data_IF_099737692207
#
_entry.id   IF_099737692207
#
_cell.length_a   1.000
_cell.length_b   1.000
_cell.length_c   1.000
_cell.angle_alpha   90.00
_cell.angle_beta   90.00
_cell.angle_gamma   90.00
#
_symmetry.space_group_name_H-M   'P 1'
#
loop_
_entity.id
_entity.type
_entity.pdbx_description
1 polymer ?
#
# COMPACT_ATOMS: atom_id res chain seq x y z
N UNK A 1 -64.51 13.39 19.82
CA UNK A 1 -62.83 13.00 19.86
C UNK A 1 -62.05 12.03 19.18
N UNK A 2 -62.21 12.43 17.57
CA UNK A 2 -61.45 11.48 16.34
C UNK A 2 -60.02 11.15 16.71
N UNK A 3 -59.30 9.86 16.85
CA UNK A 3 -57.59 9.80 16.97
C UNK A 3 -57.39 10.29 15.58
N UNK A 4 -56.30 10.96 15.67
CA UNK A 4 -55.54 11.16 14.61
C UNK A 4 -54.63 10.02 14.07
N UNK A 5 -54.22 9.58 12.49
CA UNK A 5 -54.00 8.59 12.22
C UNK A 5 -52.34 8.52 12.53
N UNK A 6 -51.90 8.08 13.24
CA UNK A 6 -50.90 7.38 13.01
C UNK A 6 -49.94 7.16 11.96
N UNK A 7 -48.91 7.65 11.83
CA UNK A 7 -47.72 7.76 10.76
C UNK A 7 -47.44 6.48 10.55
N UNK A 8 -47.82 5.60 9.57
CA UNK A 8 -46.78 3.80 9.72
C UNK A 8 -45.89 4.10 8.60
N UNK A 9 -44.85 4.32 9.25
CA UNK A 9 -43.67 4.38 8.64
C UNK A 9 -43.46 3.45 6.97
N UNK A 10 -43.38 3.52 5.89
CA UNK A 10 -43.47 2.87 5.00
C UNK A 10 -42.65 1.80 5.48
N UNK A 11 -43.09 0.11 4.91
CA UNK A 11 -42.56 -1.13 5.18
C UNK A 11 -41.07 -1.54 4.25
N UNK A 12 -40.87 -0.60 3.51
CA UNK A 12 -39.72 -0.38 3.27
C UNK A 12 -38.29 0.40 3.72
N UNK A 13 -38.61 1.82 4.49
CA UNK A 13 -37.75 1.91 5.37
C UNK A 13 -37.72 1.42 6.49
N UNK A 14 -38.68 0.61 6.79
CA UNK A 14 -37.95 -0.59 8.29
C UNK A 14 -37.10 -1.87 7.67
N UNK A 15 -37.22 -2.36 6.74
CA UNK A 15 -36.97 -3.30 6.04
C UNK A 15 -35.04 -2.93 5.47
N UNK A 16 -34.72 -1.40 5.30
CA UNK A 16 -33.34 -0.90 5.10
C UNK A 16 -32.73 -0.45 6.12
N UNK A 17 -33.48 -0.23 7.59
CA UNK A 17 -33.31 -0.07 8.34
C UNK A 17 -32.67 -1.00 9.41
N UNK A 18 -33.47 -2.15 8.82
CA UNK A 18 -33.02 -3.30 9.39
C UNK A 18 -31.73 -4.30 9.02
N UNK A 19 -31.81 -3.88 7.41
CA UNK A 19 -30.73 -4.28 7.33
C UNK A 19 -29.31 -3.72 7.42
N UNK A 20 -29.53 -2.02 7.55
CA UNK A 20 -28.12 -1.44 8.14
C UNK A 20 -27.80 -1.92 9.22
N UNK A 21 -29.04 -2.02 10.56
CA UNK A 21 -28.58 -2.29 11.24
C UNK A 21 -27.63 -3.76 12.03
N UNK A 22 -28.19 -5.02 11.01
CA UNK A 22 -27.34 -6.18 10.89
C UNK A 22 -26.11 -5.60 10.13
N UNK A 23 -26.18 -5.11 9.08
CA UNK A 23 -24.60 -4.76 8.56
C UNK A 23 -23.90 -3.99 9.86
N UNK A 24 -23.98 -2.95 10.43
CA UNK A 24 -23.26 -2.56 11.13
C UNK A 24 -23.20 -3.46 12.44
N UNK A 25 -24.03 -4.41 12.80
CA UNK A 25 -23.63 -5.69 13.64
C UNK A 25 -22.51 -6.51 13.69
N UNK A 26 -22.95 -7.06 11.90
CA UNK A 26 -21.75 -7.89 11.74
C UNK A 26 -20.28 -7.23 11.69
N UNK A 27 -20.62 -5.73 10.96
CA UNK A 27 -19.08 -5.16 11.11
C UNK A 27 -18.18 -5.47 12.04
N UNK A 28 -18.73 -4.68 13.30
CA UNK A 28 -18.62 -4.33 14.72
C UNK A 28 -18.28 -5.57 15.36
N UNK A 29 -19.07 -6.99 15.06
CA UNK A 29 -18.44 -7.86 16.12
C UNK A 29 -17.41 -8.32 15.89
N UNK A 30 -16.83 -8.98 17.07
CA UNK A 30 -15.63 -8.92 17.89
C UNK A 30 -14.99 -10.61 17.72
N UNK A 31 -14.24 -11.05 17.07
CA UNK A 31 -14.15 -12.50 17.27
C UNK A 31 -13.10 -13.06 18.24
N UNK A 32 -12.16 -11.84 19.17
CA UNK A 32 -11.40 -12.44 20.22
C UNK A 32 -11.33 -11.26 20.82
N UNK A 33 -10.98 -11.31 22.60
CA UNK A 33 -11.03 -10.62 23.65
C UNK A 33 -9.66 -9.64 23.76
N UNK A 34 -8.83 -9.80 23.13
CA UNK A 34 -7.49 -9.29 22.96
C UNK A 34 -7.76 -7.93 22.91
N UNK A 35 -7.68 -6.65 23.59
CA UNK A 35 -7.78 -5.31 23.28
C UNK A 35 -6.69 -4.86 21.68
N UNK A 36 -5.22 -5.32 22.05
CA UNK A 36 -4.80 -4.92 21.24
C UNK A 36 -5.09 -5.43 19.33
N UNK A 37 -6.58 -6.00 19.16
CA UNK A 37 -7.02 -6.54 17.90
C UNK A 37 -8.40 -5.39 17.72
N UNK A 38 -8.79 -4.60 18.78
CA UNK A 38 -9.80 -3.33 18.53
C UNK A 38 -9.42 -2.37 17.61
N UNK A 39 -10.00 -1.62 17.15
CA UNK A 39 -10.28 -1.01 15.87
C UNK A 39 -8.86 0.52 15.88
N UNK A 40 -8.98 0.93 17.68
CA UNK A 40 -8.33 1.89 17.88
C UNK A 40 -6.94 1.64 18.68
N UNK A 41 -6.79 0.50 18.66
CA UNK A 41 -5.78 -0.03 19.86
C UNK A 41 -4.74 -0.73 18.34
N UNK A 42 -5.29 -1.34 17.19
CA UNK A 42 -4.91 -1.53 16.08
C UNK A 42 -3.65 -0.70 15.75
N UNK A 43 -5.07 0.37 15.19
CA UNK A 43 -4.29 1.49 14.64
C UNK A 43 -3.44 2.65 15.44
N UNK A 44 -3.65 2.37 16.27
CA UNK A 44 -2.02 3.27 17.56
C UNK A 44 -1.08 2.42 17.38
N UNK A 45 -1.06 0.92 17.32
CA UNK A 45 -0.14 0.14 17.49
C UNK A 45 1.03 -0.18 16.26
N UNK A 46 0.20 0.20 15.14
CA UNK A 46 0.64 -0.21 13.64
C UNK A 46 1.36 1.57 13.52
N UNK A 47 0.67 2.62 14.18
CA UNK A 47 1.87 4.00 14.24
C UNK A 47 2.90 3.94 15.38
N UNK A 48 2.79 3.37 15.79
CA UNK A 48 3.51 3.29 17.26
C UNK A 48 4.83 2.50 16.75
N UNK A 49 4.21 1.01 15.66
CA UNK A 49 5.56 0.03 14.92
C UNK A 49 6.28 1.11 13.96
N UNK A 50 5.76 1.77 13.09
CA UNK A 50 6.15 3.16 12.50
C UNK A 50 7.04 4.01 12.74
N UNK A 51 7.00 4.96 13.80
CA UNK A 51 7.56 5.49 14.86
C UNK A 51 8.90 4.80 15.19
N UNK A 52 8.99 3.71 15.75
CA UNK A 52 9.85 3.43 16.30
C UNK A 52 10.68 2.96 15.50
N UNK A 53 10.76 2.03 14.50
CA UNK A 53 11.18 1.67 12.74
C UNK A 53 11.59 3.35 12.45
N UNK A 54 11.01 4.21 12.87
CA UNK A 54 11.84 5.54 11.87
C UNK A 54 13.49 5.61 13.05
N UNK A 55 13.03 5.53 14.34
CA UNK A 55 13.65 5.70 14.96
C UNK A 55 15.01 4.81 15.36
N UNK A 56 14.88 3.91 14.96
CA UNK A 56 15.53 2.52 14.67
C UNK A 56 16.25 2.74 13.52
N UNK A 57 15.96 3.14 12.21
CA UNK A 57 16.81 3.96 11.25
C UNK A 57 17.67 4.90 11.39
N UNK A 58 17.48 5.84 12.42
CA UNK A 58 17.74 7.50 12.56
C UNK A 58 19.18 6.56 13.48
N UNK A 59 19.26 6.01 14.37
CA UNK A 59 20.17 5.16 14.89
C UNK A 59 21.07 4.33 14.13
N UNK A 60 20.59 3.10 13.33
CA UNK A 60 21.58 2.79 11.87
C UNK A 60 22.54 3.71 10.93
N UNK A 61 21.60 4.54 10.68
CA UNK A 61 22.70 6.20 9.78
C UNK A 61 23.25 6.51 10.80
N UNK A 62 23.42 6.70 11.65
CA UNK A 62 23.99 7.39 12.93
C UNK A 62 25.29 6.33 13.34
N UNK A 63 25.01 5.00 13.14
CA UNK A 63 26.06 4.09 13.08
C UNK A 63 26.44 3.77 12.05
N UNK A 64 26.41 3.37 11.48
CA UNK A 64 26.94 2.80 10.11
C UNK A 64 27.57 4.00 8.97
N UNK A 65 27.52 4.82 8.97
CA UNK A 65 27.71 6.09 8.07
C UNK A 65 27.50 5.69 6.65
N UNK A 66 26.05 5.39 6.82
CA UNK A 66 25.87 4.96 5.04
C UNK A 66 25.74 5.73 4.35
N UNK A 67 25.64 7.32 4.83
CA UNK A 67 25.18 8.42 3.99
C UNK A 67 26.88 8.61 3.37
N UNK A 68 28.03 8.38 4.16
CA UNK A 68 29.31 8.28 3.28
C UNK A 68 29.52 7.10 2.21
N UNK A 69 29.10 6.34 2.43
CA UNK A 69 29.36 5.12 1.42
C UNK A 69 28.16 5.25 0.20
N UNK A 70 26.85 5.98 0.30
CA UNK A 70 26.16 6.15 -0.49
C UNK A 70 26.99 7.40 -1.19
N UNK A 71 27.29 8.14 -0.68
CA UNK A 71 28.13 9.42 -1.43
C UNK A 71 28.97 9.09 -2.33
N UNK A 72 30.20 7.75 -2.02
CA UNK A 72 30.51 7.30 -3.41
C UNK A 72 30.21 6.85 -4.16
N UNK A 73 29.27 6.60 -4.73
CA UNK A 73 28.23 5.84 -5.47
C UNK A 73 27.68 7.32 -6.48
N UNK A 74 27.67 8.34 -5.99
CA UNK A 74 26.96 9.62 -6.84
C UNK A 74 27.58 10.47 -6.44
N UNK A 75 26.21 11.88 -6.74
CA UNK A 75 26.22 12.81 -5.96
C UNK A 75 25.45 13.20 -4.44
N UNK A 76 25.54 14.25 -3.93
CA UNK A 76 24.94 13.91 -2.64
C UNK A 76 23.59 13.56 -2.36
N UNK A 77 23.22 14.84 -3.71
CA UNK A 77 21.30 14.50 -3.82
C UNK A 77 20.74 13.15 -3.82
N UNK A 78 21.99 12.23 -4.75
CA UNK A 78 21.53 11.04 -4.99
C UNK A 78 21.63 10.11 -3.66
N UNK A 79 22.67 10.89 -3.14
CA UNK A 79 22.36 9.89 -1.66
C UNK A 79 21.39 10.38 -0.73
N UNK A 80 21.15 11.02 -0.73
CA UNK A 80 20.00 11.75 0.24
C UNK A 80 19.24 11.24 -0.12
N UNK A 81 18.40 10.80 -1.38
CA UNK A 81 17.18 10.00 -1.91
C UNK A 81 17.39 8.99 -1.45
N UNK A 82 18.87 8.06 -1.43
CA UNK A 82 18.72 6.75 -1.16
C UNK A 82 18.68 6.35 0.20
N UNK A 83 19.12 7.48 1.24
CA UNK A 83 18.97 7.40 2.47
C UNK A 83 17.79 7.25 3.30
N UNK A 84 17.15 8.21 2.38
CA UNK A 84 15.20 8.82 2.74
C UNK A 84 14.62 7.77 2.29
N UNK A 85 15.02 6.47 1.30
CA UNK A 85 14.02 5.25 1.08
C UNK A 85 15.16 4.06 2.00
N UNK A 86 16.27 4.02 2.20
CA UNK A 86 16.73 3.04 3.45
C UNK A 86 16.54 3.16 4.74
N UNK A 87 16.24 4.48 5.05
CA UNK A 87 15.76 4.48 6.32
C UNK A 87 14.70 3.81 6.80
N UNK A 88 13.87 3.37 5.84
CA UNK A 88 12.85 2.66 5.75
C UNK A 88 13.15 1.15 6.38
N UNK A 89 14.49 0.80 6.26
CA UNK A 89 14.96 -0.65 6.93
C UNK A 89 15.15 -0.37 8.27
N UNK A 90 14.37 0.38 9.21
CA UNK A 90 14.36 0.14 10.63
C UNK A 90 13.26 -0.35 10.83
N UNK A 91 11.85 -0.13 10.41
CA UNK A 91 10.28 -0.84 10.40
C UNK A 91 10.48 -1.87 10.27
N UNK A 92 11.38 -2.31 9.38
CA UNK A 92 11.58 -4.19 9.19
C UNK A 92 12.13 -4.98 10.99
N UNK A 93 13.09 -3.84 11.06
CA UNK A 93 13.82 -4.51 12.62
C UNK A 93 12.66 -4.18 13.47
N UNK A 94 11.87 -3.29 13.58
CA UNK A 94 10.95 -2.89 14.62
C UNK A 94 9.92 -4.26 14.29
N UNK A 95 9.28 -4.64 13.09
CA UNK A 95 8.22 -4.93 13.19
C UNK A 95 8.93 -6.76 13.58
N UNK A 96 10.05 -7.41 13.01
CA UNK A 96 10.45 -8.60 13.72
C UNK A 96 10.88 -8.22 15.58
N UNK A 97 10.80 -7.52 15.77
CA UNK A 97 11.17 -7.32 16.98
C UNK A 97 9.54 -7.47 18.01
N UNK A 98 8.53 -6.75 17.25
CA UNK A 98 7.32 -6.51 17.80
C UNK A 98 6.39 -7.73 17.11
N UNK A 99 6.74 -8.86 16.34
CA UNK A 99 6.16 -10.05 15.50
C UNK A 99 6.63 -11.41 16.29
N UNK A 100 7.16 -10.58 18.02
CA UNK A 100 7.57 -11.44 18.75
C UNK A 100 6.02 -12.28 19.82
N UNK A 101 6.39 -13.94 20.06
CA UNK A 101 5.52 -14.12 21.16
C UNK A 101 3.76 -14.31 20.42
N UNK A 102 3.29 -13.38 20.98
CA UNK A 102 1.27 -13.50 20.09
C UNK A 102 1.41 -13.00 18.68
N UNK A 103 2.65 -12.10 18.42
CA UNK A 103 2.37 -12.25 16.79
C UNK A 103 3.13 -12.89 15.64
N UNK A 104 4.03 -13.72 16.57
CA UNK A 104 4.47 -14.75 15.50
C UNK A 104 4.21 -15.09 14.10
N UNK A 105 2.78 -15.69 14.09
CA UNK A 105 2.26 -16.16 12.85
C UNK A 105 2.15 -15.16 11.53
N UNK A 106 2.08 -13.68 12.00
CA UNK A 106 2.38 -12.75 10.75
C UNK A 106 3.71 -12.61 9.99
N UNK A 107 4.63 -13.37 10.70
CA UNK A 107 5.78 -13.76 10.17
C UNK A 107 6.14 -14.43 9.04
N UNK A 108 5.16 -15.53 8.87
CA UNK A 108 4.45 -16.40 8.06
C UNK A 108 4.20 -15.92 6.69
N UNK A 109 3.48 -14.29 6.75
CA UNK A 109 2.91 -13.79 5.55
C UNK A 109 4.49 -13.62 4.49
N UNK A 110 5.72 -13.45 4.89
CA UNK A 110 7.13 -12.96 4.69
C UNK A 110 7.59 -13.88 3.51
N UNK A 111 7.48 -15.87 4.65
CA UNK A 111 7.95 -16.73 4.49
C UNK A 111 7.39 -17.05 2.69
N UNK A 112 8.88 -17.44 1.71
CA UNK A 112 8.84 -18.16 0.51
C UNK A 112 8.43 -19.89 0.95
N UNK A 113 6.86 -20.23 0.90
CA UNK A 113 6.84 -21.37 0.97
C UNK A 113 6.64 -22.49 0.10
N UNK A 114 7.06 -23.80 0.04
CA UNK A 114 7.22 -24.79 -1.14
C UNK A 114 6.05 -24.57 -2.32
N UNK A 115 4.77 -23.88 -1.42
CA UNK A 115 3.74 -23.65 -2.71
C UNK A 115 3.84 -22.69 -3.67
N UNK A 116 4.83 -22.16 -3.44
CA UNK A 116 5.25 -20.93 -4.40
C UNK A 116 4.31 -20.12 -4.49
N UNK A 117 3.55 -19.83 -3.69
CA UNK A 117 2.37 -18.93 -3.55
C UNK A 117 2.96 -17.19 -3.80
N UNK A 118 4.06 -16.92 -2.62
CA UNK A 118 5.32 -15.58 -2.59
C UNK A 118 5.64 -15.72 -3.51
N UNK A 119 6.51 -16.60 -4.16
CA UNK A 119 7.30 -16.28 -5.23
C UNK A 119 6.65 -15.81 -6.67
N UNK A 120 5.42 -16.63 -6.82
CA UNK A 120 4.68 -16.05 -8.08
C UNK A 120 3.97 -14.80 -7.37
N UNK A 121 3.75 -15.14 -6.66
CA UNK A 121 2.82 -13.30 -6.05
C UNK A 121 3.40 -12.62 -6.43
N UNK A 122 5.18 -12.74 -5.91
CA UNK A 122 6.32 -11.13 -6.21
C UNK A 122 6.42 -11.09 -7.24
N UNK A 123 6.32 -12.30 -8.50
CA UNK A 123 6.66 -11.64 -10.09
C UNK A 123 5.82 -10.83 -10.64
N UNK A 124 4.66 -11.44 -10.41
CA UNK A 124 2.87 -11.03 -10.58
C UNK A 124 2.75 -9.43 -10.23
N UNK A 125 3.01 -9.76 -8.98
CA UNK A 125 3.16 -8.29 -8.22
C UNK A 125 4.07 -7.01 -9.33
N UNK A 126 4.98 -7.30 -9.25
CA UNK A 126 6.30 -6.56 -9.86
C UNK A 126 5.72 -6.59 -11.09
N UNK A 127 5.24 -7.42 -12.26
CA UNK A 127 4.60 -7.05 -13.58
C UNK A 127 3.21 -6.07 -13.29
N UNK A 128 2.52 -6.30 -12.51
CA UNK A 128 1.69 -5.30 -12.57
C UNK A 128 2.15 -4.08 -12.72
N UNK A 129 2.85 -3.59 -11.01
CA UNK A 129 2.97 -2.53 -11.18
C UNK A 129 3.79 -1.64 -12.00
N UNK A 130 5.09 -2.71 -12.67
CA UNK A 130 5.63 -1.80 -13.84
C UNK A 130 4.47 -1.57 -15.00
N UNK A 131 3.56 -2.56 -15.52
CA UNK A 131 2.64 -2.38 -16.48
C UNK A 131 1.25 -1.62 -16.61
N UNK A 132 1.14 -1.49 -15.20
CA UNK A 132 0.04 -0.46 -14.71
C UNK A 132 0.27 1.31 -14.63
N UNK A 133 1.41 1.33 -13.97
CA UNK A 133 2.19 2.81 -13.67
C UNK A 133 2.68 2.98 -15.20
N UNK A 134 3.04 2.20 -15.72
CA UNK A 134 3.78 2.30 -17.39
C UNK A 134 3.02 2.60 -18.35
N UNK A 135 1.69 1.84 -18.26
CA UNK A 135 0.82 2.06 -19.25
C UNK A 135 0.10 3.80 -19.22
N UNK A 136 0.26 4.46 -17.59
CA UNK A 136 -0.22 5.52 -16.98
C UNK A 136 0.82 6.99 -17.64
N UNK A 137 1.89 6.35 -17.80
CA UNK A 137 3.04 7.38 -18.23
C UNK A 137 2.99 7.23 -19.82
N UNK A 138 2.67 6.26 -20.73
CA UNK A 138 3.14 6.14 -21.70
C UNK A 138 1.68 6.76 -22.13
N UNK A 139 0.71 6.41 -21.58
CA UNK A 139 -0.84 7.42 -22.20
C UNK A 139 -1.06 9.01 -21.71
N UNK A 140 0.15 9.31 -20.94
CA UNK A 140 0.19 10.66 -20.24
C UNK A 140 1.50 11.37 -21.56
N UNK A 141 2.56 10.43 -22.47
CA UNK A 141 3.43 10.63 -23.28
C UNK A 141 2.45 11.04 -24.74
N UNK A 142 1.77 9.98 -25.25
CA UNK A 142 0.55 9.77 -25.84
C UNK A 142 -0.37 11.37 -26.27
N UNK A 143 -0.94 11.53 -24.95
CA UNK A 143 -1.76 12.81 -25.12
C UNK A 143 -0.55 14.11 -25.22
N UNK A 144 0.10 14.23 -24.96
CA UNK A 144 1.30 15.53 -24.55
C UNK A 144 1.13 16.16 -23.61
N UNK A 145 0.41 15.55 -22.28
CA UNK A 145 0.72 15.77 -20.90
C UNK A 145 2.41 16.50 -20.61
N UNK A 146 3.16 14.79 -20.85
CA UNK A 146 4.68 15.01 -20.54
C UNK A 146 5.09 14.76 -21.89
N UNK A 147 6.51 14.94 -21.74
CA UNK A 147 7.92 14.45 -22.60
C UNK A 147 8.89 14.09 -21.77
N UNK A 148 9.37 13.32 -21.88
CA UNK A 148 10.51 12.30 -21.74
C UNK A 148 11.68 12.45 -22.26
N UNK A 149 13.24 12.84 -22.03
CA UNK A 149 13.91 12.84 -22.15
C UNK A 149 15.31 12.04 -21.88
N UNK A 150 16.03 10.77 -22.30
CA UNK A 150 17.15 10.28 -21.62
C UNK A 150 17.92 11.16 -20.87
N UNK A 151 18.25 9.98 -19.66
CA UNK A 151 19.08 11.32 -18.69
C UNK A 151 20.43 10.09 -18.60
N UNK A 152 20.51 9.41 -17.93
CA UNK A 152 21.48 8.48 -17.78
C UNK A 152 21.78 7.12 -17.06
N UNK A 153 22.03 6.19 -18.03
CA UNK A 153 22.08 4.86 -17.22
C UNK A 153 23.36 4.36 -16.38
N UNK A 154 22.93 4.21 -14.78
CA UNK A 154 24.04 3.65 -14.27
C UNK A 154 23.67 2.77 -13.28
N UNK A 155 23.91 1.61 -13.68
CA UNK A 155 23.81 0.15 -13.27
C UNK A 155 24.20 -0.46 -11.91
N UNK A 156 24.77 0.62 -11.31
CA UNK A 156 24.91 0.77 -10.02
C UNK A 156 24.10 1.44 -8.96
N UNK A 157 23.54 2.42 -9.54
CA UNK A 157 22.40 3.32 -8.98
C UNK A 157 21.14 2.67 -9.27
N UNK A 158 21.15 2.34 -10.36
CA UNK A 158 19.43 1.31 -10.40
C UNK A 158 19.36 0.42 -9.68
N UNK A 159 20.53 -0.18 -9.39
CA UNK A 159 20.09 -1.43 -8.22
C UNK A 159 19.94 -1.24 -7.15
N UNK A 160 20.75 0.05 -6.52
CA UNK A 160 20.75 0.25 -5.55
C UNK A 160 19.14 0.79 -5.22
N UNK A 161 18.97 1.52 -5.83
CA UNK A 161 17.47 2.40 -5.90
C UNK A 161 16.59 1.37 -6.42
N UNK A 162 16.49 0.29 -6.70
CA UNK A 162 15.72 -0.61 -6.70
C UNK A 162 15.29 -1.36 -5.45
N UNK A 163 16.69 -1.77 -4.96
CA UNK A 163 16.83 -2.83 -3.59
C UNK A 163 16.09 -1.21 -2.11
N UNK A 164 16.28 0.22 -2.70
CA UNK A 164 16.21 0.92 -1.27
C UNK A 164 14.34 1.09 -1.82
N UNK A 165 13.91 1.52 -2.58
CA UNK A 165 12.38 1.63 -3.32
C UNK A 165 11.99 -0.02 -2.98
N UNK A 166 12.31 -1.01 -3.02
CA UNK A 166 11.70 -2.20 -2.61
C UNK A 166 11.55 -2.27 -0.81
N UNK A 167 13.00 -1.96 -0.30
CA UNK A 167 12.68 -1.29 1.50
C UNK A 167 11.87 -0.66 1.87
N UNK A 168 11.26 0.16 1.02
CA UNK A 168 10.51 1.17 1.64
C UNK A 168 9.01 0.63 1.14
N UNK A 169 8.77 0.30 0.21
CA UNK A 169 7.45 0.09 -0.29
C UNK A 169 6.96 -1.51 0.58
N UNK A 170 8.23 -2.11 0.92
CA UNK A 170 8.20 -3.46 1.05
C UNK A 170 7.85 -3.31 3.21
N UNK A 171 8.53 -2.00 4.01
CA UNK A 171 8.19 -1.28 5.01
C UNK A 171 7.01 -0.98 5.23
N UNK A 172 5.72 -0.45 4.01
CA UNK A 172 4.41 -0.19 4.43
C UNK A 172 3.56 -0.94 4.34
N UNK A 173 4.04 -1.89 3.25
CA UNK A 173 3.04 -3.04 3.18
C UNK A 173 3.51 -4.09 4.52
N UNK A 174 4.47 -4.31 5.20
CA UNK A 174 4.82 -4.91 6.42
C UNK A 174 3.74 -4.20 7.73
N UNK A 175 3.76 -2.65 7.51
CA UNK A 175 2.99 -1.84 8.79
C UNK A 175 1.58 -2.45 8.31
N UNK A 176 1.11 -1.87 7.23
CA UNK A 176 -0.67 -1.87 6.64
C UNK A 176 -0.92 -3.49 6.54
N UNK A 177 -0.31 -4.25 5.43
CA UNK A 177 -0.90 -5.33 5.50
C UNK A 177 -0.37 -6.68 6.26
N UNK A 178 0.37 -7.01 6.67
CA UNK A 178 1.22 -7.59 7.77
C UNK A 178 0.81 -7.63 8.76
N UNK A 179 0.95 -6.50 9.72
CA UNK A 179 0.50 -6.21 11.42
C UNK A 179 -0.84 -5.54 11.25
N UNK A 180 -1.28 -4.29 10.81
CA UNK A 180 -2.43 -3.80 10.99
C UNK A 180 -3.42 -4.86 10.14
N UNK A 181 -3.70 -4.87 9.10
CA UNK A 181 -4.83 -5.87 8.61
C UNK A 181 -4.94 -7.18 9.40
N UNK A 182 -3.28 -7.40 9.76
CA UNK A 182 -4.00 -8.84 10.52
C UNK A 182 -4.60 -8.68 11.64
N UNK A 183 -4.26 -7.83 12.52
CA UNK A 183 -4.74 -7.64 13.92
C UNK A 183 -5.56 -7.46 13.29
N UNK A 184 -6.61 -6.70 12.58
CA UNK A 184 -7.52 -6.40 12.30
C UNK A 184 -8.42 -7.35 12.13
N UNK A 185 -8.02 -8.44 11.22
CA UNK A 185 -8.40 -9.90 11.13
C UNK A 185 -8.66 -10.75 11.79
N UNK A 186 -7.50 -10.50 13.01
CA UNK A 186 -8.19 -11.43 14.35
C UNK A 186 -8.86 -10.71 14.88
N UNK A 187 -9.00 -9.79 15.21
CA UNK A 187 -10.27 -8.78 16.32
C UNK A 187 -11.38 -8.60 15.69
N UNK A 188 -11.92 -9.11 14.25
CA UNK A 188 -13.49 -8.70 13.89
C UNK A 188 -13.74 -9.83 12.92
N UNK A 189 -15.34 -10.58 12.53
CA UNK A 189 -15.73 -11.36 12.21
C UNK A 189 -15.50 -11.35 10.54
N UNK A 190 -15.82 -9.82 10.16
CA UNK A 190 -15.91 -9.21 8.69
C UNK A 190 -14.58 -8.90 8.21
N UNK A 191 -14.17 -9.51 6.94
CA UNK A 191 -13.13 -8.94 6.67
C UNK A 191 -13.01 -7.60 5.95
N UNK A 192 -14.25 -7.53 5.20
CA UNK A 192 -14.37 -5.77 4.70
C UNK A 192 -13.80 -5.07 5.33
N UNK A 193 -14.33 -5.00 6.69
CA UNK A 193 -13.66 -4.14 8.15
C UNK A 193 -12.01 -3.81 8.29
N UNK A 194 -11.25 -4.93 8.10
CA UNK A 194 -10.07 -4.98 7.95
C UNK A 194 -9.61 -4.28 6.40
N UNK A 195 -9.97 -4.75 5.61
CA UNK A 195 -9.64 -4.39 4.54
C UNK A 195 -9.89 -2.89 4.44
N UNK A 196 -11.37 -2.47 4.72
CA UNK A 196 -11.72 -0.89 4.58
C UNK A 196 -10.46 0.08 5.86
N UNK A 197 -10.67 -0.46 6.59
CA UNK A 197 -9.61 0.58 8.07
C UNK A 197 -8.36 0.00 7.91
N UNK A 198 -7.67 -0.46 6.88
CA UNK A 198 -6.63 -0.81 6.78
C UNK A 198 -5.77 0.37 5.48
N UNK A 199 -7.55 0.47 4.12
CA UNK A 199 -6.95 0.87 3.35
C UNK A 199 -7.06 2.23 3.90
N UNK A 200 -8.17 2.78 4.75
CA UNK A 200 -8.25 4.33 5.13
C UNK A 200 -7.39 4.65 5.64
N UNK A 201 -6.80 3.93 6.80
CA UNK A 201 -5.16 4.46 7.27
C UNK A 201 -4.17 4.52 6.49
N UNK A 202 -3.63 3.51 5.62
CA UNK A 202 -2.98 4.07 4.29
C UNK A 202 -2.89 5.20 3.78
N UNK A 203 -4.28 5.43 3.04
CA UNK A 203 -4.87 6.81 2.67
C UNK A 203 -4.25 7.86 3.58
N UNK A 204 -4.75 8.18 4.89
CA UNK A 204 -4.59 9.05 5.79
C UNK A 204 -3.13 9.32 5.77
N UNK A 205 -2.24 8.27 5.95
CA UNK A 205 -0.56 8.00 6.16
C UNK A 205 0.38 8.84 5.14
N UNK A 206 -0.86 8.89 3.26
CA UNK A 206 -0.37 10.06 2.62
C UNK A 206 -0.86 11.34 2.83
N UNK A 207 -1.83 11.81 3.84
CA UNK A 207 -2.22 13.41 3.83
C UNK A 207 -1.40 14.29 3.69
N UNK A 208 -0.24 13.96 4.33
CA UNK A 208 0.92 15.27 4.55
C UNK A 208 1.92 15.01 3.25
N UNK A 209 1.42 14.59 2.35
CA UNK A 209 2.65 14.87 1.19
C UNK A 209 1.96 15.34 0.35
N UNK A 210 2.99 16.19 -0.17
CA UNK A 210 3.00 17.42 -1.04
C UNK A 210 2.36 17.05 -2.25
N UNK A 211 1.43 18.42 -2.69
CA UNK A 211 0.45 18.11 -3.86
C UNK A 211 -0.65 17.52 -4.15
N UNK A 212 -1.06 16.50 -2.93
CA UNK A 212 -1.83 15.40 -2.72
C UNK A 212 -3.25 15.94 -3.15
N UNK A 213 -3.79 15.26 -4.14
CA UNK A 213 -5.27 15.91 -5.17
C UNK A 213 -6.27 14.94 -4.53
N UNK A 214 -7.84 15.05 -5.16
CA UNK A 214 -8.56 14.24 -4.76
C UNK A 214 -8.47 13.00 -5.20
N UNK A 215 -7.79 12.93 -6.08
CA UNK A 215 -7.90 11.81 -7.18
C UNK A 215 -6.42 10.89 -6.84
N UNK A 216 -5.56 11.35 -6.18
CA UNK A 216 -4.32 10.89 -5.74
C UNK A 216 -4.91 10.42 -4.21
N UNK A 217 -6.06 10.66 -3.48
CA UNK A 217 -6.26 10.44 -2.37
C UNK A 217 -7.61 9.26 -2.57
N UNK A 218 -8.37 8.84 -3.42
CA UNK A 218 -8.76 8.08 -3.74
C UNK A 218 -8.06 6.55 -4.82
N UNK A 219 -6.98 6.99 -5.66
CA UNK A 219 -6.15 5.91 -5.78
C UNK A 219 -5.50 5.45 -4.83
N UNK A 220 -5.14 6.34 -3.95
CA UNK A 220 -4.15 5.72 -2.71
C UNK A 220 -5.47 5.00 -1.77
N UNK A 221 -6.56 4.79 -1.89
CA UNK A 221 -7.68 3.97 -1.06
C UNK A 221 -7.87 2.47 -1.95
N UNK A 222 -7.97 2.52 -3.30
CA UNK A 222 -8.09 1.69 -4.11
C UNK A 222 -6.97 0.93 -4.37
N UNK A 223 -5.71 1.17 -4.36
CA UNK A 223 -4.67 0.22 -4.09
C UNK A 223 -4.40 -0.62 -2.97
N UNK A 224 -4.60 0.35 -1.88
CA UNK A 224 -4.98 -0.06 -0.32
C UNK A 224 -5.61 -1.06 -0.61
N UNK A 225 -7.08 -1.09 -0.43
CA UNK A 225 -8.29 -2.00 -1.21
C UNK A 225 -7.60 -2.72 -2.08
N UNK A 226 -6.99 -2.92 -2.93
CA UNK A 226 -6.20 -4.40 -3.91
C UNK A 226 -5.00 -4.96 -3.19
N UNK A 227 -4.30 -4.40 -2.74
CA UNK A 227 -3.44 -4.83 -1.86
C UNK A 227 -3.34 -5.69 -0.52
N UNK A 228 -4.63 -5.71 -0.15
CA UNK A 228 -5.30 -6.00 1.12
C UNK A 228 -6.21 -7.73 0.24
N UNK A 229 -6.59 -7.16 -0.80
CA UNK A 229 -7.27 -8.36 -1.74
C UNK A 229 -6.36 -9.33 -1.85
N UNK A 230 -4.97 -9.17 -2.45
CA UNK A 230 -3.60 -10.01 -2.75
C UNK A 230 -3.40 -10.60 -1.39
N UNK A 231 -3.68 -10.39 0.33
CA UNK A 231 -3.53 -10.64 1.20
C UNK A 231 -4.53 -11.49 1.38
N UNK A 232 -5.67 -11.35 1.21
CA UNK A 232 -7.06 -12.03 1.38
C UNK A 232 -7.42 -13.48 0.46
N UNK A 233 -7.08 -13.17 -0.73
CA UNK A 233 -7.64 -13.99 -1.87
C UNK A 233 -5.90 -14.93 -2.21
N UNK A 234 -5.18 -14.80 -1.95
CA UNK A 234 -3.94 -14.88 -2.81
C UNK A 234 -2.86 -15.23 -1.63
N UNK A 235 -3.20 -15.19 -0.68
CA UNK A 235 -2.33 -15.34 0.70
C UNK A 235 -0.82 -15.14 0.36
N UNK A 236 -0.76 -13.91 -0.30
CA UNK A 236 0.22 -13.63 -0.90
C UNK A 236 0.93 -12.05 -0.47
N UNK A 237 1.46 -11.89 0.55
CA UNK A 237 2.23 -10.00 0.90
C UNK A 237 3.28 -9.62 -0.11
N UNK A 238 3.71 -10.69 -0.67
CA UNK A 238 4.79 -10.11 -1.44
C UNK A 238 4.21 -9.77 -2.81
N UNK A 239 2.95 -10.48 -3.55
CA UNK A 239 2.56 -9.18 -4.25
C UNK A 239 1.90 -8.33 -4.45
N UNK A 240 1.50 -7.79 -3.04
CA UNK A 240 1.22 -6.20 -2.60
C UNK A 240 2.92 -5.73 -2.62
N UNK A 241 3.95 -6.03 -2.11
CA UNK A 241 5.39 -5.83 -1.81
C UNK A 241 5.77 -5.42 -3.27
N UNK A 242 5.53 -6.16 -4.08
CA UNK A 242 6.09 -5.85 -5.73
C UNK A 242 5.62 -5.30 -6.68
N UNK A 243 3.93 -5.33 -6.03
CA UNK A 243 3.76 -4.23 -7.31
C UNK A 243 3.63 -2.88 -6.69
N UNK A 244 3.69 -2.73 -5.57
CA UNK A 244 3.99 -1.44 -4.69
C UNK A 244 5.49 -1.01 -5.32
N UNK A 245 6.19 -1.78 -4.88
CA UNK A 245 7.81 -1.60 -5.17
C UNK A 245 7.45 -1.28 -7.10
N UNK A 246 7.05 -2.04 -7.96
CA UNK A 246 7.19 -1.73 -9.12
C UNK A 246 6.35 -0.64 -9.84
N UNK A 247 5.33 -0.14 -9.03
CA UNK A 247 4.78 1.02 -9.38
C UNK A 247 5.85 2.18 -8.96
N UNK A 248 6.44 2.06 -7.84
CA UNK A 248 7.56 3.39 -7.05
C UNK A 248 8.09 3.60 -8.14
N UNK A 249 9.17 2.07 -8.38
CA UNK A 249 10.38 1.94 -9.54
C UNK A 249 10.24 2.75 -10.48
N UNK A 250 8.74 2.81 -11.45
CA UNK A 250 8.47 2.70 -12.44
C UNK A 250 8.34 4.10 -12.73
N UNK A 251 7.67 4.67 -11.42
CA UNK A 251 7.57 6.07 -11.52
C UNK A 251 8.54 7.00 -10.88
N UNK A 252 9.68 6.73 -10.69
CA UNK A 252 10.74 8.03 -9.66
C UNK A 252 11.60 7.65 -10.37
N UNK A 253 12.14 5.90 -10.67
CA UNK A 253 13.69 5.86 -11.41
C UNK A 253 13.78 5.73 -12.86
N UNK A 254 12.66 4.83 -13.07
CA UNK A 254 12.17 4.55 -14.94
C UNK A 254 12.40 5.76 -15.30
N UNK A 255 11.69 6.90 -15.25
CA UNK A 255 10.95 7.97 -15.62
C UNK A 255 10.95 9.28 -14.79
N UNK A 256 11.54 9.34 -13.76
CA UNK A 256 12.03 10.68 -13.35
C UNK A 256 10.57 11.40 -12.77
N UNK A 257 9.23 11.27 -12.61
CA UNK A 257 8.26 11.77 -12.40
C UNK A 257 8.35 11.84 -10.79
N UNK A 258 7.33 12.95 -10.29
CA UNK A 258 6.84 12.92 -9.42
C UNK A 258 6.09 11.80 -8.44
N UNK A 259 6.78 11.45 -7.46
CA UNK A 259 6.08 10.13 -7.11
C UNK A 259 5.34 10.41 -5.28
N UNK A 260 4.34 10.36 -4.97
CA UNK A 260 3.60 10.77 -3.48
C UNK A 260 4.29 12.12 -3.36
N UNK A 261 4.38 12.88 -4.44
CA UNK A 261 5.08 14.58 -3.78
C UNK A 261 6.45 14.03 -3.70
N UNK A 262 7.52 13.32 -4.05
CA UNK A 262 8.55 13.62 -3.87
C UNK A 262 9.22 13.12 -5.97
N UNK A 263 10.24 13.91 -5.61
CA UNK A 263 10.87 13.70 -7.18
C UNK A 263 12.38 12.92 -6.76
N UNK A 264 12.71 12.01 -7.59
CA UNK A 264 14.00 11.29 -7.44
C UNK A 264 15.03 12.34 -8.30
N UNK A 265 16.66 12.32 -7.54
CA UNK A 265 17.63 13.08 -8.20
C UNK A 265 18.42 12.10 -9.24
N UNK A 266 17.73 10.82 -9.23
CA UNK A 266 18.40 9.59 -10.24
C UNK A 266 17.31 9.39 -10.93
N UNK A 267 17.57 8.86 -12.48
CA UNK A 267 16.32 8.47 -12.83
C UNK A 267 17.39 7.88 -14.70
N UNK A 268 16.41 7.37 -15.03
CA UNK A 268 16.78 6.25 -16.16
C UNK A 268 16.54 7.67 -17.24
N UNK A 269 15.02 8.14 -17.61
CA UNK A 269 14.39 8.96 -18.00
C UNK A 269 14.40 10.06 -17.34
N UNK A 270 13.80 11.15 -17.67
CA UNK A 270 13.87 12.89 -16.46
C UNK A 270 12.60 13.45 -17.52
N UNK A 271 11.72 13.92 -16.88
CA UNK A 271 10.41 14.92 -17.18
C UNK A 271 11.56 16.33 -18.10
N UNK A 272 10.83 16.83 -18.63
CA UNK A 272 10.92 18.47 -19.55
C UNK A 272 10.05 18.76 -19.18
N UNK A 273 10.35 19.49 -17.55
CA UNK A 273 9.54 20.04 -16.64
C UNK A 273 8.69 21.45 -17.41
N UNK A 274 9.24 22.02 -18.20
CA UNK A 274 9.05 23.24 -18.98
C UNK A 274 7.44 22.82 -19.88
N UNK A 275 7.34 20.71 -20.28
CA UNK A 275 6.25 21.21 -21.23
C UNK A 275 5.36 20.20 -20.37
N UNK A 276 5.64 20.30 -18.85
CA UNK A 276 4.64 19.00 -17.97
C UNK A 276 3.43 19.83 -18.07
N UNK A 277 1.76 19.35 -18.15
CA UNK A 277 0.93 19.61 -17.69
C UNK A 277 -0.11 18.54 -17.15
N UNK A 278 -0.83 18.79 -15.94
CA UNK A 278 -2.05 18.02 -15.76
C UNK A 278 -2.83 17.84 -16.64
N UNK A 279 -3.51 16.51 -17.13
CA UNK A 279 -4.15 15.61 -18.05
C UNK A 279 -4.83 14.43 -17.44
N UNK A 280 -5.33 13.61 -18.24
CA UNK A 280 -6.25 12.56 -17.78
C UNK A 280 -4.98 11.79 -17.11
N UNK A 281 -3.95 11.37 -17.30
CA UNK A 281 -3.30 10.58 -16.73
C UNK A 281 -2.01 10.86 -16.21
N UNK A 282 -1.93 12.53 -16.35
CA UNK A 282 -0.29 12.97 -15.26
C UNK A 282 -1.28 14.30 -14.31
N UNK A 283 -0.82 14.78 -13.65
CA UNK A 283 -0.73 15.74 -12.40
C UNK A 283 0.58 16.17 -12.49
N UNK A 284 0.66 17.60 -12.26
CA UNK A 284 1.85 18.37 -12.61
C UNK A 284 2.55 17.90 -11.13
N UNK A 285 1.68 18.00 -9.81
CA UNK A 285 2.21 18.43 -8.10
C UNK A 285 2.03 16.69 -7.42
N UNK A 286 1.32 15.48 -7.89
CA UNK A 286 1.45 14.47 -7.50
C UNK A 286 1.64 13.50 -8.23
N UNK A 287 2.35 13.77 -9.73
CA UNK A 287 2.55 12.59 -10.51
C UNK A 287 1.47 11.87 -11.52
N UNK A 288 1.47 10.35 -11.73
CA UNK A 288 0.16 9.53 -12.45
C UNK A 288 -0.19 9.53 -10.78
N UNK A 289 -0.16 8.99 -10.20
CA UNK A 289 -0.66 8.96 -9.11
C UNK A 289 -2.01 9.99 -8.66
N UNK A 290 -1.92 11.13 -8.82
CA UNK A 290 -2.67 12.32 -8.99
C UNK A 290 -4.06 12.57 -9.63
N UNK A 291 -4.06 11.23 -11.09
CA UNK A 291 -4.65 11.51 -12.20
C UNK A 291 -5.54 10.49 -12.32
N UNK A 292 -7.04 11.30 -12.93
CA UNK A 292 -8.40 10.04 -13.39
C UNK A 292 -7.63 8.84 -13.88
N UNK A 293 -7.13 8.87 -14.90
CA UNK A 293 -6.64 7.76 -15.68
C UNK A 293 -5.96 6.70 -14.71
N UNK A 294 -5.15 7.17 -13.68
CA UNK A 294 -4.54 6.07 -12.64
C UNK A 294 -5.65 5.29 -11.65
N UNK A 295 -6.73 6.32 -11.48
CA UNK A 295 -8.35 5.43 -10.42
C UNK A 295 -8.66 4.58 -11.26
N UNK A 296 -9.06 5.03 -12.35
CA UNK A 296 -9.78 3.68 -13.75
C UNK A 296 -8.81 2.62 -13.94
N UNK A 297 -7.06 2.81 -14.25
CA UNK A 297 -6.42 1.60 -14.32
C UNK A 297 -6.74 0.81 -13.08
N UNK A 298 -6.42 0.99 -12.31
CA UNK A 298 -6.15 0.57 -10.19
C UNK A 298 -7.87 0.13 -10.30
N UNK A 299 -8.88 1.02 -10.63
CA UNK A 299 -10.36 0.56 -10.25
C UNK A 299 -10.66 -0.46 -10.98
N UNK A 300 -10.30 -0.81 -12.78
CA UNK A 300 -10.25 -1.67 -13.26
C UNK A 300 -9.85 -3.22 -12.54
N UNK A 301 -8.82 -2.84 -12.40
CA UNK A 301 -7.45 -4.02 -11.52
C UNK A 301 -8.39 -4.98 -10.94
N UNK A 302 -8.90 -3.81 -9.52
CA UNK A 302 -9.69 -4.32 -8.43
C UNK A 302 -11.06 -4.98 -8.98
N UNK A 303 -11.40 -4.44 -9.88
CA UNK A 303 -13.12 -5.11 -10.48
C UNK A 303 -12.26 -6.41 -11.05
N UNK A 304 -11.49 -6.57 -11.35
CA UNK A 304 -10.59 -7.95 -12.13
C UNK A 304 -10.62 -9.09 -11.41
N UNK A 305 -10.03 -8.64 -10.34
CA UNK A 305 -9.70 -9.09 -9.09
C UNK A 305 -11.27 -9.87 -8.12
N UNK A 306 -11.75 -8.80 -7.94
CA UNK A 306 -12.96 -9.29 -7.19
C UNK A 306 -13.82 -10.22 -8.35
N UNK A 307 -14.04 -9.95 -9.05
CA UNK A 307 -14.66 -10.86 -10.54
C UNK A 307 -14.41 -12.34 -10.47
N UNK A 308 -12.74 -12.11 -10.15
CA UNK A 308 -11.85 -13.61 -10.48
C UNK A 308 -12.29 -14.92 -9.41
N UNK A 309 -12.81 -13.61 -7.91
CA UNK A 309 -12.64 -14.45 -6.67
C UNK A 309 -14.48 -14.46 -6.20
N UNK A 310 -15.27 -13.98 -6.78
CA UNK A 310 -16.49 -14.00 -6.75
C UNK A 310 -16.65 -15.46 -6.37
N UNK A 311 -17.59 -15.09 -4.88
CA UNK A 311 -17.88 -16.92 -3.76
C UNK A 311 -16.70 -17.57 -3.28
N UNK A 312 -15.61 -16.80 -3.47
CA UNK A 312 -14.03 -17.40 -2.80
C UNK A 312 -14.46 -16.79 -1.49
N UNK A 313 -13.99 -17.16 -0.33
CA UNK A 313 -13.64 -16.36 0.81
C UNK A 313 -12.04 -16.52 0.90
N UNK A 314 -11.72 -16.19 2.71
CA UNK A 314 -10.15 -15.65 2.27
C UNK A 314 -9.42 -17.15 2.37
N UNK A 315 -8.12 -16.97 1.94
CA UNK A 315 -6.91 -18.41 1.25
C UNK A 315 -6.50 -18.99 2.08
N UNK A 316 -6.42 -18.31 3.43
CA UNK A 316 -6.03 -18.59 5.05
C UNK A 316 -6.29 -17.66 6.13
N UNK A 317 -6.65 -18.04 7.07
CA UNK A 317 -6.80 -17.56 7.98
C UNK A 317 -5.34 -17.73 8.78
N UNK A 318 -4.69 -16.87 9.33
CA UNK A 318 -3.53 -16.92 9.57
C UNK A 318 -3.84 -17.22 11.54
N UNK A 319 -4.71 -17.02 12.15
CA UNK A 319 -4.67 -17.05 13.23
C UNK A 319 -5.59 -18.48 13.70
N UNK A 320 -5.70 -19.74 12.61
CA UNK A 320 -6.49 -20.88 13.34
C UNK A 320 -5.82 -21.51 13.54
N UNK A 321 -5.74 -21.96 14.56
CA UNK A 321 -5.15 -22.96 15.50
C UNK A 321 -4.68 -24.24 14.27
N UNK A 322 -3.49 -24.47 13.79
CA UNK A 322 -3.12 -26.14 13.12
C UNK A 322 -4.25 -26.76 13.73
N UNK A 323 -4.82 -27.30 12.26
CA UNK A 323 -5.67 -28.66 13.27
C UNK A 323 -4.69 -29.59 13.10
N UNK A 324 -4.66 -30.13 14.52
CA UNK A 324 -3.72 -31.40 15.16
C UNK A 324 -3.96 -32.48 14.06
N UNK A 325 -2.99 -32.94 13.70
CA UNK A 325 -2.80 -33.92 12.42
C UNK A 325 -2.07 -35.14 13.42
#
# INVERSE_FOLDING_TARGET
>A
MVPGPGSRRPKNEKRKTNNMDELKRRLLTRQTGYWTDCFPAAVFLSLMLMLVGMMFSSVLEHVTGIRNVLQSFGNDAAAEFAEFYLSFAGIWIAFFLFANKGNRPMLSCLAFRKDGRNRRGALIGLGLGVLTNGFCILMSCLTGDIHLMFNEFRPELFLLFFAAVLIQSGAEEIVDRCYLYQKLRRGYVEPWMAIGINSLVFMAMHLPNDGINTAGKVQIVLIGILFSLFVYYYDSLWAAIMMHTGWNFTQSILFGLPNSGTVSSYSLFKLEAAYARSGLFYNVNFGVEGSIGAVVVIGILLAVVLRRNLGKGEKRDLWASPAVK
#
